data_IF_042171310855
#
_entry.id   IF_042171310855
#
_cell.length_a   1.000
_cell.length_b   1.000
_cell.length_c   1.000
_cell.angle_alpha   90.00
_cell.angle_beta   90.00
_cell.angle_gamma   90.00
#
_symmetry.space_group_name_H-M   'P 1'
#
loop_
_entity.id
_entity.type
_entity.pdbx_description
1 polymer ?
#
# COMPACT_ATOMS: atom_id res chain seq x y z
N UNK A 1 -30.16 11.11 15.70
CA UNK A 1 -30.44 11.50 16.92
C UNK A 1 -30.43 9.97 17.52
N UNK A 2 -29.68 9.16 17.17
CA UNK A 2 -31.00 7.82 17.21
C UNK A 2 -30.68 7.33 18.11
N UNK A 3 -31.77 6.36 19.29
CA UNK A 3 -31.57 6.19 20.75
C UNK A 3 -30.78 4.90 20.74
N UNK A 4 -29.96 4.66 21.70
CA UNK A 4 -29.28 3.36 22.43
C UNK A 4 -30.40 2.96 22.85
N UNK A 5 -30.35 1.62 22.03
CA UNK A 5 -31.52 0.44 21.87
C UNK A 5 -31.19 -0.20 23.79
N UNK A 6 -32.41 -0.31 24.14
CA UNK A 6 -32.74 -0.78 25.67
C UNK A 6 -31.71 -2.26 25.83
N UNK A 7 -31.25 -2.75 24.56
CA UNK A 7 -30.58 -4.30 25.36
C UNK A 7 -28.78 -3.34 25.35
N UNK A 8 -28.15 -2.40 25.24
CA UNK A 8 -27.36 -2.30 25.01
C UNK A 8 -26.99 -0.84 26.77
N UNK A 9 -28.37 -0.66 26.71
CA UNK A 9 -27.84 -0.65 28.41
C UNK A 9 -27.75 -1.39 29.40
N UNK A 10 -28.71 -2.23 28.74
CA UNK A 10 -28.62 -4.07 29.62
C UNK A 10 -27.13 -4.23 29.72
N UNK A 11 -26.08 -4.29 28.71
CA UNK A 11 -25.07 -4.50 28.65
C UNK A 11 -24.42 -3.82 29.63
N UNK A 12 -24.13 -2.40 29.02
CA UNK A 12 -23.24 -1.42 30.40
C UNK A 12 -23.76 -1.75 31.80
N UNK A 13 -25.06 -2.23 32.05
CA UNK A 13 -24.93 -2.40 33.44
C UNK A 13 -24.49 -3.66 34.06
N UNK A 14 -24.63 -4.41 33.06
CA UNK A 14 -24.21 -6.22 33.51
C UNK A 14 -22.43 -5.84 33.39
N UNK A 15 -21.84 -4.91 32.66
CA UNK A 15 -20.62 -4.84 32.61
C UNK A 15 -20.02 -4.07 33.83
N UNK A 16 -20.82 -2.85 34.34
CA UNK A 16 -20.62 -2.22 35.76
C UNK A 16 -20.78 -3.09 36.70
N UNK A 17 -21.90 -3.62 36.75
CA UNK A 17 -22.25 -4.60 37.79
C UNK A 17 -20.69 -5.89 38.08
N UNK A 18 -19.96 -6.66 36.83
CA UNK A 18 -18.85 -7.14 37.11
C UNK A 18 -18.07 -6.70 37.82
N UNK A 19 -17.43 -5.08 37.23
CA UNK A 19 -16.55 -4.60 38.04
C UNK A 19 -17.07 -4.43 39.05
N UNK A 20 -18.13 -3.77 39.52
CA UNK A 20 -18.46 -3.19 41.18
C UNK A 20 -18.70 -4.54 41.41
N UNK A 21 -18.85 -6.12 41.54
CA UNK A 21 -18.17 -7.28 42.21
C UNK A 21 -16.91 -7.62 42.66
N UNK A 22 -16.34 -7.55 41.86
CA UNK A 22 -14.34 -7.41 41.50
C UNK A 22 -14.21 -6.60 42.62
N UNK A 23 -14.74 -5.13 42.90
CA UNK A 23 -14.42 -4.46 44.02
C UNK A 23 -14.72 -4.67 45.60
N UNK A 24 -15.49 -5.55 45.52
CA UNK A 24 -15.50 -6.91 46.93
C UNK A 24 -14.54 -7.35 47.84
N UNK A 25 -13.67 -7.82 46.78
CA UNK A 25 -12.78 -9.22 46.99
C UNK A 25 -11.26 -8.71 47.08
N UNK A 26 -11.08 -7.24 47.26
CA UNK A 26 -9.64 -6.58 47.73
C UNK A 26 -9.68 -6.06 48.67
N UNK A 27 -8.91 -6.79 49.89
CA UNK A 27 -9.02 -6.31 51.06
C UNK A 27 -8.61 -4.83 52.15
N UNK A 28 -9.08 -4.29 53.20
CA UNK A 28 -9.51 -3.19 53.52
C UNK A 28 -8.62 -2.62 53.45
N UNK A 29 -9.57 -0.65 52.74
CA UNK A 29 -9.33 0.49 53.63
C UNK A 29 -8.01 1.45 53.23
N UNK A 30 -7.52 2.39 52.69
CA UNK A 30 -7.89 3.51 52.81
C UNK A 30 -9.38 4.56 52.05
N UNK A 31 -9.44 5.10 53.20
CA UNK A 31 -10.81 5.89 52.86
C UNK A 31 -11.68 5.74 51.15
N UNK A 32 -12.84 5.21 51.33
CA UNK A 32 -13.08 4.67 49.99
C UNK A 32 -13.98 6.05 49.21
N UNK A 33 -13.74 7.36 49.24
CA UNK A 33 -14.47 8.40 48.78
C UNK A 33 -13.42 8.95 47.85
N UNK A 34 -12.04 8.99 48.15
CA UNK A 34 -11.59 9.32 46.86
C UNK A 34 -10.86 8.80 45.54
N UNK A 35 -10.76 7.59 45.93
CA UNK A 35 -10.40 6.33 45.12
C UNK A 35 -11.75 5.97 43.98
N UNK A 36 -12.96 6.30 44.69
CA UNK A 36 -14.20 5.88 43.27
C UNK A 36 -14.35 7.63 42.61
N UNK A 37 -13.90 8.46 43.00
CA UNK A 37 -13.70 9.85 42.11
C UNK A 37 -12.57 9.88 41.09
N UNK A 38 -11.97 9.08 41.27
CA UNK A 38 -10.06 9.02 40.62
C UNK A 38 -10.63 7.92 39.55
N UNK A 39 -11.62 7.00 40.03
CA UNK A 39 -11.97 6.17 39.10
C UNK A 39 -13.34 6.12 38.30
N UNK A 40 -14.11 7.18 38.97
CA UNK A 40 -15.06 7.36 37.83
C UNK A 40 -14.32 8.73 36.82
N UNK A 41 -13.86 9.64 37.60
CA UNK A 41 -12.94 10.87 36.72
C UNK A 41 -12.17 9.71 35.67
N UNK A 42 -11.44 8.84 36.30
CA UNK A 42 -10.77 7.56 35.05
C UNK A 42 -11.29 7.20 34.16
N UNK A 43 -12.84 6.48 34.28
CA UNK A 43 -13.68 5.99 33.81
C UNK A 43 -14.23 6.91 32.00
N UNK A 44 -14.59 8.02 32.78
CA UNK A 44 -15.14 9.18 32.07
C UNK A 44 -13.69 10.09 30.66
N UNK A 45 -12.88 9.99 31.92
CA UNK A 45 -11.38 10.26 30.92
C UNK A 45 -10.70 9.09 29.88
N UNK A 46 -11.50 8.07 30.65
CA UNK A 46 -11.03 6.80 29.46
C UNK A 46 -11.97 6.33 28.41
N UNK A 47 -13.08 6.73 28.49
CA UNK A 47 -13.89 6.76 27.19
C UNK A 47 -13.85 8.18 26.34
N UNK A 48 -13.38 9.13 26.91
CA UNK A 48 -12.95 10.67 26.60
C UNK A 48 -11.56 9.98 25.55
N UNK A 49 -10.52 9.45 26.71
CA UNK A 49 -9.19 9.41 26.04
C UNK A 49 -9.42 8.26 24.77
N UNK A 50 -10.27 7.11 24.75
CA UNK A 50 -10.49 5.74 23.84
C UNK A 50 -11.61 6.40 22.92
N UNK A 51 -12.26 7.54 22.67
CA UNK A 51 -13.25 8.39 21.81
C UNK A 51 -12.22 9.22 21.33
N UNK A 52 -11.02 10.07 21.74
CA UNK A 52 -10.58 11.20 21.33
C UNK A 52 -9.13 10.92 21.75
N UNK A 53 -8.24 10.15 21.51
CA UNK A 53 -6.80 9.29 21.74
C UNK A 53 -6.26 11.37 21.38
N UNK A 54 -6.29 12.31 20.55
CA UNK A 54 -5.44 12.97 19.59
C UNK A 54 -5.26 14.08 21.21
N UNK A 55 -6.09 13.58 22.02
CA UNK A 55 -5.84 14.87 23.51
C UNK A 55 -4.46 14.30 23.88
N UNK A 56 -4.17 13.12 23.39
CA UNK A 56 -2.53 12.64 23.69
C UNK A 56 -1.85 13.70 23.12
N UNK A 57 -1.76 14.29 22.26
CA UNK A 57 -1.23 15.43 21.14
C UNK A 57 -0.57 16.29 22.05
N UNK A 58 -1.35 17.35 23.01
CA UNK A 58 -1.15 18.20 23.68
C UNK A 58 -0.16 17.75 24.97
N UNK A 59 0.49 16.12 24.75
CA UNK A 59 1.03 16.42 26.17
C UNK A 59 2.76 16.45 25.49
N UNK A 60 2.96 17.00 24.29
CA UNK A 60 4.22 17.18 24.29
C UNK A 60 4.72 18.31 24.52
N UNK A 61 3.94 19.65 24.82
CA UNK A 61 4.70 20.83 25.06
C UNK A 61 4.66 21.24 26.85
N UNK A 62 4.33 20.46 27.90
CA UNK A 62 4.20 20.80 28.81
C UNK A 62 5.29 20.52 30.12
N UNK A 63 5.93 21.49 30.80
CA UNK A 63 6.62 20.64 32.36
C UNK A 63 6.15 19.64 32.92
N UNK A 64 4.96 19.02 32.85
CA UNK A 64 4.14 17.85 33.27
C UNK A 64 4.37 16.85 32.48
N UNK A 65 4.66 16.28 31.57
CA UNK A 65 4.71 15.60 30.85
C UNK A 65 5.42 14.24 31.32
N UNK A 66 5.84 14.01 32.15
CA UNK A 66 6.45 12.82 33.33
C UNK A 66 5.21 12.66 34.10
N UNK A 67 4.57 13.19 34.96
CA UNK A 67 3.19 13.03 35.76
C UNK A 67 2.26 12.24 34.68
N UNK A 68 2.20 12.85 33.78
CA UNK A 68 0.68 12.76 32.60
C UNK A 68 1.24 11.20 31.84
N UNK A 69 2.16 10.98 32.05
CA UNK A 69 3.09 9.60 31.02
C UNK A 69 3.21 8.47 32.34
N UNK A 70 3.37 8.84 33.84
CA UNK A 70 3.25 7.56 34.72
C UNK A 70 1.31 7.40 34.83
N UNK A 71 0.14 8.85 34.96
CA UNK A 71 -0.68 8.73 34.65
C UNK A 71 -1.32 7.39 33.70
N UNK A 72 -0.96 7.86 32.61
CA UNK A 72 -1.23 6.86 31.26
C UNK A 72 -0.80 5.57 31.50
N UNK A 73 0.56 5.29 32.08
CA UNK A 73 0.81 3.87 32.16
C UNK A 73 0.42 3.13 33.16
N UNK A 74 0.02 3.57 34.61
CA UNK A 74 -0.42 2.74 35.16
C UNK A 74 -1.93 2.75 35.08
N UNK A 75 -2.52 3.18 34.04
CA UNK A 75 -4.20 3.27 33.54
C UNK A 75 -4.08 2.09 32.32
N UNK A 76 -2.68 2.21 31.54
CA UNK A 76 -2.71 1.28 30.72
C UNK A 76 -2.13 -0.14 31.34
N UNK A 77 -1.29 -0.12 32.25
CA UNK A 77 -1.10 -1.30 33.58
C UNK A 77 -2.28 -1.89 33.93
N UNK A 78 -3.43 -1.31 33.95
CA UNK A 78 -4.83 -1.56 34.79
C UNK A 78 -5.72 -2.35 33.49
N UNK A 79 -5.88 -1.40 32.08
CA UNK A 79 -6.15 -2.11 31.11
C UNK A 79 -5.50 -3.75 30.57
N UNK A 80 -4.42 -3.97 30.72
CA UNK A 80 -3.48 -4.81 30.31
C UNK A 80 -3.99 -6.15 31.45
N UNK A 81 -4.23 -5.86 32.96
CA UNK A 81 -4.57 -6.96 33.49
C UNK A 81 -6.33 -6.80 33.73
N UNK A 82 -7.06 -6.15 32.75
CA UNK A 82 -8.24 -6.54 32.70
C UNK A 82 -8.44 -6.88 31.30
N UNK A 83 -7.40 -7.10 30.33
CA UNK A 83 -8.39 -6.96 28.74
C UNK A 83 -9.45 -8.00 28.31
N UNK A 84 -9.50 -9.07 29.27
CA UNK A 84 -10.09 -10.45 29.08
C UNK A 84 -12.18 -9.51 29.24
N UNK A 85 -12.00 -8.56 30.37
CA UNK A 85 -12.91 -8.01 31.26
C UNK A 85 -13.80 -6.98 30.11
N UNK A 86 -12.88 -6.32 29.33
CA UNK A 86 -13.28 -5.61 28.46
C UNK A 86 -14.02 -6.19 27.38
N UNK A 87 -15.21 -5.33 27.19
CA UNK A 87 -16.69 -5.62 25.70
C UNK A 87 -15.66 -5.43 24.52
N UNK A 88 -16.05 -6.31 23.79
CA UNK A 88 -15.41 -6.46 21.79
C UNK A 88 -15.06 -5.34 22.16
N UNK A 89 -16.43 -4.45 21.26
CA UNK A 89 -16.18 -3.40 20.98
C UNK A 89 -15.46 -2.42 21.60
N UNK A 90 -14.37 -2.35 22.62
CA UNK A 90 -13.43 -1.46 23.02
C UNK A 90 -12.25 -2.08 23.20
N UNK A 91 -11.91 -3.20 22.66
CA UNK A 91 -10.55 -3.86 22.88
C UNK A 91 -9.76 -3.42 22.02
N UNK A 92 -10.16 -2.53 20.43
CA UNK A 92 -9.47 -2.42 19.12
C UNK A 92 -8.87 -0.99 19.96
N UNK A 93 -9.99 -0.38 20.40
CA UNK A 93 -9.38 1.73 20.97
C UNK A 93 -9.13 0.96 22.04
N UNK A 94 -8.52 0.38 23.39
CA UNK A 94 -7.59 -0.24 24.01
C UNK A 94 -5.92 -0.74 23.41
N UNK A 95 -6.43 -1.31 22.35
CA UNK A 95 -5.08 -1.54 21.53
C UNK A 95 -4.24 -0.70 21.09
N UNK A 96 -5.30 0.10 20.36
CA UNK A 96 -4.61 1.65 19.73
C UNK A 96 -3.74 2.33 20.98
N UNK A 97 -5.02 2.57 22.14
CA UNK A 97 -4.41 3.22 23.75
C UNK A 97 -3.14 2.97 24.09
N UNK A 98 -2.96 1.42 23.96
CA UNK A 98 -1.74 0.60 24.15
C UNK A 98 -0.73 0.98 23.67
N UNK A 99 -0.91 0.68 22.37
CA UNK A 99 0.33 1.11 21.08
C UNK A 99 0.97 2.32 21.55
N UNK A 100 0.28 3.29 21.83
CA UNK A 100 0.00 5.00 21.80
C UNK A 100 1.26 4.85 22.88
N UNK A 101 0.81 4.69 24.25
CA UNK A 101 1.00 4.80 25.20
C UNK A 101 2.45 4.03 25.56
N UNK A 102 2.19 2.68 25.27
CA UNK A 102 3.98 2.25 25.11
C UNK A 102 5.22 2.57 24.26
N UNK A 103 4.45 2.95 22.90
CA UNK A 103 5.58 3.42 21.79
C UNK A 103 5.73 4.70 22.22
N UNK A 104 5.36 5.67 22.88
CA UNK A 104 5.67 7.04 23.15
C UNK A 104 6.77 7.54 23.44
N UNK A 105 7.75 6.67 24.44
CA UNK A 105 9.07 7.50 24.48
C UNK A 105 10.18 6.86 23.80
N UNK A 106 9.65 6.23 22.42
CA UNK A 106 10.25 5.46 21.32
C UNK A 106 10.10 6.74 19.64
N UNK A 107 9.04 7.68 20.09
CA UNK A 107 8.62 8.87 19.59
C UNK A 107 8.86 10.43 19.71
N UNK A 108 9.35 10.14 20.62
CA UNK A 108 10.15 11.30 21.43
C UNK A 108 11.23 11.67 20.83
N UNK A 109 12.11 12.46 20.09
CA UNK A 109 13.26 12.39 19.73
C UNK A 109 14.19 12.99 20.19
N UNK A 110 13.80 13.83 21.39
CA UNK A 110 15.33 14.38 22.23
C UNK A 110 15.78 13.36 23.06
N UNK A 111 16.74 12.73 23.38
CA UNK A 111 18.02 12.24 24.52
C UNK A 111 17.62 12.96 26.04
N UNK A 112 17.66 14.12 26.02
CA UNK A 112 17.12 15.16 27.13
C UNK A 112 15.89 14.83 27.75
N UNK A 113 14.51 14.66 26.37
CA UNK A 113 13.39 14.64 26.70
C UNK A 113 12.98 12.91 27.35
N UNK A 114 14.14 12.39 26.88
CA UNK A 114 14.27 10.80 27.34
C UNK A 114 14.48 10.24 28.88
N UNK A 115 14.80 11.21 29.33
CA UNK A 115 15.90 11.06 30.90
C UNK A 115 14.53 10.83 31.31
N UNK A 116 13.48 11.36 31.67
CA UNK A 116 12.45 11.46 32.60
C UNK A 116 11.98 8.91 32.70
N UNK A 117 12.37 9.00 31.29
CA UNK A 117 11.80 7.72 31.35
C UNK A 117 12.40 6.32 32.19
N UNK A 118 13.83 6.96 32.80
CA UNK A 118 14.15 6.32 33.79
C UNK A 118 13.47 6.47 35.08
N UNK A 119 12.01 6.69 35.26
CA UNK A 119 11.85 7.15 36.45
C UNK A 119 10.35 6.96 36.33
N UNK A 120 9.68 6.41 35.30
CA UNK A 120 8.87 5.78 35.07
C UNK A 120 8.54 4.70 36.30
N UNK A 121 7.68 4.86 37.62
CA UNK A 121 7.60 3.88 38.62
C UNK A 121 5.70 2.82 38.02
N UNK A 122 5.19 1.99 38.23
CA UNK A 122 3.91 1.50 37.66
C UNK A 122 3.83 0.48 39.13
N UNK A 123 2.90 0.75 40.40
CA UNK A 123 1.97 0.17 40.82
C UNK A 123 1.70 -1.23 40.60
N UNK A 124 0.86 -1.03 39.67
CA UNK A 124 0.15 -2.21 39.00
C UNK A 124 0.87 -3.33 38.24
N UNK A 125 2.01 -2.54 37.67
CA UNK A 125 2.45 -3.81 36.98
C UNK A 125 3.52 -4.55 37.95
N UNK A 126 3.35 -4.31 39.96
CA UNK A 126 4.44 -4.95 40.62
C UNK A 126 5.52 -4.36 40.54
N UNK A 127 6.44 -3.39 39.53
CA UNK A 127 7.56 -3.41 39.29
C UNK A 127 7.68 -1.73 39.77
N UNK A 128 8.05 -1.26 41.06
CA UNK A 128 8.38 -0.20 41.78
C UNK A 128 9.47 0.70 40.62
N UNK A 129 10.09 0.20 39.56
CA UNK A 129 10.54 0.82 38.72
C UNK A 129 10.53 0.17 36.89
N UNK A 130 9.48 0.95 36.23
CA UNK A 130 9.97 -0.17 34.91
C UNK A 130 11.10 0.05 33.73
N UNK A 131 11.96 -1.00 34.07
CA UNK A 131 12.73 -1.35 33.46
C UNK A 131 12.81 -0.86 31.82
N UNK A 132 13.94 -0.18 31.04
CA UNK A 132 14.13 0.25 29.69
C UNK A 132 13.20 -1.31 28.81
N UNK A 133 13.98 -2.05 29.10
CA UNK A 133 13.46 -3.36 28.76
C UNK A 133 11.94 -3.59 28.38
N UNK A 134 11.58 -3.36 29.87
CA UNK A 134 10.18 -3.72 30.10
C UNK A 134 9.38 -2.86 29.01
N UNK A 135 9.81 -1.74 29.24
CA UNK A 135 9.00 -0.67 28.74
C UNK A 135 9.22 -1.17 26.85
N UNK A 136 10.05 -1.64 26.20
CA UNK A 136 10.24 -1.95 24.92
C UNK A 136 9.40 -3.32 24.53
N UNK A 137 9.75 -4.10 25.36
CA UNK A 137 8.82 -5.72 25.64
C UNK A 137 7.44 -5.41 25.28
N UNK A 138 6.88 -4.30 26.58
CA UNK A 138 5.21 -4.37 26.11
C UNK A 138 4.55 -3.15 24.85
N UNK A 139 5.91 -2.62 24.42
CA UNK A 139 5.97 -1.75 23.59
C UNK A 139 5.55 -2.54 21.95
N UNK A 140 6.29 -3.71 21.92
CA UNK A 140 6.60 -4.09 20.51
C UNK A 140 5.63 -5.42 20.92
N UNK A 141 5.05 -5.71 22.39
CA UNK A 141 4.10 -6.76 21.93
C UNK A 141 2.37 -5.70 21.99
N UNK A 142 2.37 -4.76 22.59
CA UNK A 142 1.09 -3.71 22.23
C UNK A 142 1.73 -2.66 20.33
N UNK A 143 2.60 -2.69 20.14
CA UNK A 143 2.53 -2.85 18.57
C UNK A 143 2.54 -4.07 18.12
N UNK A 144 2.40 -5.29 18.05
CA UNK A 144 1.93 -6.62 17.78
C UNK A 144 0.05 -6.40 17.39
N UNK A 145 0.04 -6.64 18.75
CA UNK A 145 -1.62 -6.50 19.07
C UNK A 145 -2.23 -5.26 18.17
N UNK A 146 -1.59 -3.59 18.12
CA UNK A 146 -2.59 -3.00 17.24
C UNK A 146 -1.92 -3.41 15.77
N UNK A 147 -0.92 -4.14 14.91
CA UNK A 147 -0.93 -4.33 13.60
C UNK A 147 -2.02 -5.40 13.84
N UNK A 148 -2.48 -5.96 14.65
CA UNK A 148 -3.45 -7.49 14.22
C UNK A 148 -5.11 -7.01 13.92
N UNK A 149 -5.27 -5.87 14.89
CA UNK A 149 -6.27 -5.20 14.93
C UNK A 149 -6.48 -4.26 13.67
N UNK A 150 -5.36 -3.73 13.05
CA UNK A 150 -5.57 -3.25 11.85
C UNK A 150 -5.57 -4.08 10.91
N UNK A 151 -5.12 -4.82 10.70
CA UNK A 151 -5.22 -5.98 9.30
C UNK A 151 -6.54 -6.50 9.63
N UNK A 152 -7.19 -5.83 10.59
CA UNK A 152 -9.37 -6.39 10.51
C UNK A 152 -9.81 -5.08 10.13
N UNK A 153 -9.23 -4.12 10.06
CA UNK A 153 -9.63 -3.12 9.87
C UNK A 153 -10.98 -2.46 9.25
N UNK A 154 -11.22 -3.34 7.92
CA UNK A 154 -12.49 -3.81 7.51
C UNK A 154 -13.89 -4.25 8.18
N UNK A 155 -13.24 -5.37 9.09
CA UNK A 155 -14.42 -5.86 9.72
C UNK A 155 -14.89 -5.43 10.93
N UNK A 156 -13.66 -3.91 11.32
CA UNK A 156 -14.44 -3.42 12.63
C UNK A 156 -14.85 -2.23 12.44
N UNK A 157 -15.88 -2.22 13.40
CA UNK A 157 -16.83 -0.75 12.80
C UNK A 157 -16.23 0.33 12.95
N UNK A 158 -15.24 0.62 14.44
CA UNK A 158 -14.82 1.73 14.55
C UNK A 158 -13.24 2.08 13.98
N UNK A 159 -12.85 0.99 13.13
CA UNK A 159 -11.50 1.40 12.77
C UNK A 159 -12.29 2.02 11.22
N UNK A 160 -13.36 0.89 10.29
CA UNK A 160 -13.70 1.31 9.36
C UNK A 160 -14.56 2.68 9.54
N UNK A 161 -14.91 3.22 10.53
CA UNK A 161 -15.80 4.44 10.30
C UNK A 161 -14.31 5.24 10.62
N UNK A 162 -13.42 5.45 11.30
CA UNK A 162 -12.41 5.88 11.20
C UNK A 162 -11.22 5.90 10.30
N UNK A 163 -11.42 4.97 9.26
CA UNK A 163 -10.77 5.29 8.25
C UNK A 163 -11.52 6.13 7.09
N UNK A 164 -13.14 6.10 7.51
CA UNK A 164 -13.91 6.86 6.45
C UNK A 164 -13.44 8.15 6.95
N UNK A 165 -13.86 8.84 7.91
CA UNK A 165 -14.15 10.11 8.84
C UNK A 165 -12.59 10.87 8.77
N UNK A 166 -11.07 10.33 9.34
CA UNK A 166 -9.94 10.69 9.35
C UNK A 166 -8.91 9.85 8.56
N UNK A 167 -8.93 9.81 7.80
CA UNK A 167 -7.98 8.51 6.71
C UNK A 167 -6.52 9.00 7.26
N UNK A 168 -6.08 10.18 7.14
CA UNK A 168 -5.00 10.73 7.58
C UNK A 168 -4.42 10.14 9.47
N UNK A 169 -5.19 10.52 9.82
CA UNK A 169 -4.72 9.82 11.12
C UNK A 169 -4.87 8.34 11.63
N UNK A 170 -5.97 7.67 10.28
CA UNK A 170 -5.51 6.23 10.16
C UNK A 170 -3.83 5.87 9.16
N UNK A 171 -3.78 6.52 8.36
CA UNK A 171 -2.27 6.53 8.27
C UNK A 171 -1.09 6.69 8.50
N UNK A 172 -1.15 7.74 9.61
CA UNK A 172 0.17 8.42 10.64
C UNK A 172 -0.07 7.03 11.32
N UNK A 173 -1.25 6.02 11.69
CA UNK A 173 -1.30 5.03 12.71
C UNK A 173 -0.18 3.70 11.84
N UNK A 174 -0.45 3.47 10.39
CA UNK A 174 0.48 2.95 9.48
C UNK A 174 2.00 3.59 9.25
N UNK A 175 2.48 4.52 9.31
CA UNK A 175 3.73 5.05 9.13
C UNK A 175 4.19 4.83 10.50
N UNK A 176 3.37 4.37 11.14
CA UNK A 176 4.37 4.64 12.99
C UNK A 176 4.78 3.43 13.32
N UNK A 177 3.92 2.63 12.72
CA UNK A 177 4.26 1.30 12.43
C UNK A 177 5.31 0.85 11.82
N UNK A 178 5.59 1.01 10.49
CA UNK A 178 6.54 0.94 9.64
C UNK A 178 7.57 1.96 9.21
N UNK A 179 7.31 3.13 9.12
CA UNK A 179 8.52 3.91 9.24
C UNK A 179 9.29 4.94 10.51
N UNK A 180 8.68 4.43 11.69
CA UNK A 180 9.41 5.14 12.44
C UNK A 180 9.19 4.27 13.79
N UNK A 181 9.26 3.00 13.97
CA UNK A 181 9.42 1.79 14.74
C UNK A 181 10.38 0.93 14.61
N UNK A 182 10.86 1.06 15.42
CA UNK A 182 11.84 1.34 16.16
C UNK A 182 13.30 2.19 15.84
N UNK A 183 13.62 3.37 15.76
CA UNK A 183 14.78 4.40 14.97
C UNK A 183 15.74 3.80 15.45
N UNK A 184 16.36 2.41 14.97
CA UNK A 184 17.81 2.17 14.73
C UNK A 184 18.84 2.84 15.17
N UNK A 185 18.48 4.34 14.55
CA UNK A 185 19.72 5.25 14.23
C UNK A 185 19.82 6.49 15.08
N UNK A 186 19.54 6.13 16.33
CA UNK A 186 19.65 7.07 17.67
C UNK A 186 20.50 5.97 18.93
N UNK A 187 21.70 6.53 18.91
CA UNK A 187 22.86 6.01 19.69
C UNK A 187 22.47 5.55 21.00
N UNK A 188 21.53 6.18 21.57
CA UNK A 188 20.99 5.92 22.98
C UNK A 188 20.07 5.03 23.59
N UNK A 189 19.35 4.46 22.68
CA UNK A 189 18.08 3.77 23.01
C UNK A 189 17.90 2.14 21.83
N UNK A 190 19.05 1.51 22.04
CA UNK A 190 18.82 0.70 21.56
C UNK A 190 17.73 -0.47 22.23
N UNK A 191 16.53 -0.44 21.47
CA UNK A 191 15.89 -1.91 21.88
C UNK A 191 16.67 -3.17 22.19
N UNK A 192 17.31 -3.40 23.32
CA UNK A 192 18.03 -4.63 23.40
C UNK A 192 17.39 -5.53 23.01
N UNK A 193 18.15 -6.22 21.65
CA UNK A 193 17.26 -7.83 20.84
C UNK A 193 16.57 -8.65 21.64
N UNK A 194 15.66 -8.42 21.85
CA UNK A 194 14.30 -9.13 22.65
C UNK A 194 14.98 -10.69 22.20
N UNK A 195 15.20 -11.80 23.22
CA UNK A 195 15.63 -12.84 22.57
C UNK A 195 14.86 -13.64 21.24
N UNK A 196 13.99 -12.86 21.08
CA UNK A 196 12.52 -12.97 19.66
C UNK A 196 13.22 -12.35 18.46
N UNK A 197 13.81 -11.12 18.18
CA UNK A 197 14.05 -10.55 17.45
C UNK A 197 13.09 -9.79 16.75
N UNK A 198 13.11 -8.26 16.63
CA UNK A 198 12.12 -7.22 16.27
C UNK A 198 12.39 -7.70 14.79
N UNK A 199 10.52 -8.42 14.54
CA UNK A 199 10.00 -8.60 12.94
C UNK A 199 9.51 -7.46 12.74
N UNK A 200 10.03 -6.41 12.51
CA UNK A 200 10.06 -5.64 11.31
C UNK A 200 9.89 -4.94 9.94
N UNK A 201 10.40 -6.01 9.79
CA UNK A 201 10.72 -6.24 8.34
C UNK A 201 9.23 -6.96 7.95
N UNK A 202 8.65 -7.84 8.71
CA UNK A 202 7.78 -8.38 8.49
C UNK A 202 6.45 -7.68 8.46
N UNK A 203 6.29 -7.07 9.89
CA UNK A 203 5.57 -6.04 10.22
C UNK A 203 5.70 -4.99 9.14
N UNK A 204 6.38 -4.32 8.54
CA UNK A 204 6.61 -3.61 7.58
C UNK A 204 6.21 -3.85 6.18
N UNK A 205 6.21 -5.15 5.53
CA UNK A 205 5.71 -6.09 4.84
C UNK A 205 4.24 -6.29 5.23
N UNK A 206 3.52 -6.60 5.82
CA UNK A 206 2.62 -6.83 6.19
C UNK A 206 1.65 -5.45 6.15
N UNK A 207 1.70 -4.48 6.49
CA UNK A 207 1.37 -3.07 6.67
C UNK A 207 1.25 -2.88 4.69
N UNK A 208 2.77 -2.81 3.76
CA UNK A 208 2.68 -2.64 2.69
C UNK A 208 1.81 -3.09 1.83
N UNK A 209 1.52 -4.76 1.80
CA UNK A 209 0.71 -5.34 1.45
C UNK A 209 -0.81 -5.45 1.30
N UNK A 210 -1.07 -5.05 3.03
CA UNK A 210 -2.41 -4.84 3.00
C UNK A 210 -3.59 -3.69 3.20
N UNK A 211 -2.30 -2.38 3.34
CA UNK A 211 -3.05 -1.37 3.44
C UNK A 211 -2.26 -0.42 1.98
N UNK A 212 -0.86 -0.53 2.07
CA UNK A 212 0.14 1.33 0.99
C UNK A 212 -0.55 0.42 0.38
N UNK A 213 -0.26 -0.65 -0.30
CA UNK A 213 -0.23 -1.26 -1.86
C UNK A 213 -2.28 -1.22 -2.34
N UNK A 214 -3.15 -1.71 -0.80
CA UNK A 214 -4.12 -1.69 -1.58
C UNK A 214 -4.91 -0.28 -2.08
N UNK A 215 -4.04 0.90 -1.31
CA UNK A 215 -4.73 2.11 -1.81
C UNK A 215 -3.77 2.80 -2.85
N UNK A 216 -3.15 2.22 -3.60
CA UNK A 216 -2.25 2.45 -4.35
C UNK A 216 -0.91 3.70 -4.06
N UNK A 217 -0.78 3.74 -2.94
CA UNK A 217 0.17 4.69 -2.51
C UNK A 217 1.47 3.63 -2.70
N UNK A 218 2.20 3.74 -3.54
CA UNK A 218 3.20 2.83 -4.06
C UNK A 218 4.31 3.42 -3.20
N UNK A 219 4.64 4.39 -3.30
CA UNK A 219 5.76 5.79 -2.16
C UNK A 219 5.42 5.10 -1.09
N UNK A 220 4.35 5.34 -0.31
CA UNK A 220 4.71 4.90 1.15
C UNK A 220 4.81 3.50 1.62
N UNK A 221 4.59 2.54 0.31
CA UNK A 221 4.86 1.39 0.38
C UNK A 221 6.24 1.17 0.41
N UNK A 222 7.09 1.69 -0.58
CA UNK A 222 8.65 1.55 -0.51
C UNK A 222 9.43 2.38 0.48
N UNK A 223 8.84 3.61 1.30
CA UNK A 223 9.29 3.80 2.40
C UNK A 223 9.01 2.93 3.40
N UNK A 224 8.19 2.33 3.74
CA UNK A 224 7.86 1.24 4.54
C UNK A 224 8.73 -0.01 4.16
N UNK A 225 8.99 -0.20 3.26
CA UNK A 225 10.24 -1.84 2.70
C UNK A 225 11.14 -1.19 3.28
N UNK A 226 11.85 0.14 2.67
CA UNK A 226 13.15 0.41 3.03
C UNK A 226 13.00 2.37 3.52
N UNK A 227 12.50 1.95 5.41
CA UNK A 227 12.77 3.58 6.17
C UNK A 227 14.29 4.05 5.89
N UNK A 228 15.17 3.53 5.88
CA UNK A 228 16.39 3.77 5.82
C UNK A 228 17.44 3.80 4.80
N UNK A 229 17.05 3.06 3.93
CA UNK A 229 17.58 3.07 2.44
C UNK A 229 16.30 4.04 1.72
N UNK A 230 17.55 4.62 0.17
CA UNK A 230 17.16 5.50 -0.78
C UNK A 230 16.52 4.78 -2.03
N UNK A 231 17.09 3.33 -1.92
CA UNK A 231 17.15 2.89 -3.22
C UNK A 231 16.12 2.01 -3.08
N UNK A 232 15.33 1.20 -2.38
CA UNK A 232 14.24 0.74 -2.82
C UNK A 232 13.05 1.97 -3.19
N UNK A 233 13.04 2.83 -2.66
CA UNK A 233 11.95 4.32 -3.25
C UNK A 233 12.64 4.29 -4.66
N UNK A 234 13.37 3.77 -5.07
CA UNK A 234 13.52 3.78 -6.81
C UNK A 234 13.15 3.01 -7.67
N UNK A 235 12.86 1.66 -7.04
CA UNK A 235 12.15 0.59 -7.50
C UNK A 235 10.81 0.72 -8.34
N UNK A 236 9.88 1.28 -7.74
CA UNK A 236 8.85 1.83 -8.30
C UNK A 236 9.01 2.43 -9.70
N UNK A 237 10.20 3.56 -9.82
CA UNK A 237 10.47 4.41 -10.80
C UNK A 237 10.85 3.41 -12.19
N UNK A 238 11.89 2.27 -11.98
CA UNK A 238 12.34 1.33 -12.51
C UNK A 238 11.85 1.53 -14.00
N UNK A 239 10.92 0.51 -14.40
CA UNK A 239 9.88 0.45 -15.43
C UNK A 239 9.16 1.34 -15.90
N UNK A 240 9.18 3.28 -15.55
CA UNK A 240 8.92 4.71 -16.17
C UNK A 240 10.65 4.89 -16.24
N UNK A 241 11.71 5.10 -16.47
CA UNK A 241 12.85 5.44 -16.52
C UNK A 241 13.35 4.67 -17.60
N UNK A 242 13.31 2.59 -17.32
CA UNK A 242 13.30 2.09 -18.47
C UNK A 242 12.20 2.31 -19.92
N UNK A 243 11.00 2.50 -19.73
CA UNK A 243 10.26 3.34 -20.97
C UNK A 243 10.95 4.72 -21.35
N UNK A 244 10.96 5.28 -20.39
CA UNK A 244 11.82 6.76 -21.28
C UNK A 244 13.12 6.83 -22.02
N UNK A 245 13.76 5.86 -21.74
CA UNK A 245 15.20 5.49 -22.01
C UNK A 245 14.97 4.66 -23.58
N UNK A 246 13.84 3.96 -23.62
CA UNK A 246 13.37 3.15 -24.85
C UNK A 246 12.73 3.70 -25.82
N UNK A 247 11.90 5.21 -24.88
CA UNK A 247 10.98 6.24 -26.06
C UNK A 247 11.83 6.97 -26.53
N UNK A 248 13.07 7.76 -25.46
CA UNK A 248 14.25 8.34 -26.33
C UNK A 248 14.80 8.19 -27.44
N UNK A 249 14.74 6.39 -27.22
CA UNK A 249 15.46 5.88 -28.30
C UNK A 249 14.88 5.64 -29.68
N UNK A 250 14.16 5.36 -29.15
CA UNK A 250 12.92 5.09 -30.43
C UNK A 250 12.80 6.72 -31.62
N UNK A 251 12.86 7.55 -30.21
CA UNK A 251 12.55 8.87 -31.23
C UNK A 251 13.35 9.60 -31.76
N UNK A 252 15.10 9.49 -31.54
CA UNK A 252 16.14 10.43 -31.52
C UNK A 252 17.06 9.13 -32.77
N UNK A 253 17.08 7.70 -32.53
CA UNK A 253 17.99 6.97 -33.17
C UNK A 253 17.32 6.93 -34.84
N UNK A 254 18.64 7.04 -35.75
CA UNK A 254 17.70 7.31 -36.90
C UNK A 254 17.62 5.00 -37.46
N UNK A 255 17.63 4.34 -36.24
CA UNK A 255 16.89 3.07 -36.37
C UNK A 255 16.41 3.14 -35.08
N UNK A 256 14.92 2.75 -35.33
CA UNK A 256 14.46 2.46 -34.56
C UNK A 256 14.11 0.41 -33.87
N UNK A 257 15.17 0.08 -34.57
CA UNK A 257 15.35 -1.45 -33.58
C UNK A 257 16.07 -1.15 -32.62
N UNK A 258 17.54 -0.54 -32.35
CA UNK A 258 17.64 -0.17 -30.89
C UNK A 258 16.66 -0.29 -29.47
N UNK A 259 15.75 0.39 -29.88
CA UNK A 259 14.71 0.73 -29.11
C UNK A 259 14.12 -0.66 -28.22
N UNK A 260 13.49 -1.45 -29.39
CA UNK A 260 13.14 -3.00 -29.04
C UNK A 260 14.22 -3.83 -28.11
N UNK A 261 14.96 -3.67 -28.44
CA UNK A 261 16.30 -4.24 -27.74
C UNK A 261 16.34 -3.90 -26.38
N UNK A 262 16.52 -2.44 -26.24
CA UNK A 262 16.77 -2.00 -24.96
C UNK A 262 15.73 -2.32 -23.67
N UNK A 263 14.41 -2.54 -24.35
CA UNK A 263 12.75 -2.45 -24.36
C UNK A 263 13.15 -4.17 -23.23
N UNK A 264 13.58 -4.72 -24.32
CA UNK A 264 13.94 -6.45 -23.99
C UNK A 264 15.24 -6.75 -22.91
N UNK A 265 15.52 -6.01 -23.08
CA UNK A 265 16.46 -5.84 -22.17
C UNK A 265 16.39 -5.88 -20.41
N UNK A 266 15.45 -4.32 -21.00
CA UNK A 266 15.07 -3.69 -19.14
C UNK A 266 14.02 -4.83 -18.61
N UNK A 267 13.00 -5.41 -19.49
CA UNK A 267 11.81 -6.42 -19.13
C UNK A 267 13.01 -7.40 -18.22
N UNK A 268 13.70 -8.12 -18.98
CA UNK A 268 14.64 -8.94 -19.05
C UNK A 268 15.32 -8.44 -17.03
N UNK A 269 16.12 -7.58 -17.36
CA UNK A 269 16.51 -6.80 -15.97
C UNK A 269 15.39 -6.59 -14.65
N UNK A 270 14.28 -6.57 -14.98
CA UNK A 270 12.79 -6.34 -13.93
C UNK A 270 12.68 -7.68 -13.24
N UNK A 271 12.80 -8.25 -14.46
CA UNK A 271 12.11 -10.25 -13.97
C UNK A 271 13.42 -10.58 -12.91
N UNK A 272 14.88 -10.44 -13.63
CA UNK A 272 15.63 -10.97 -12.73
C UNK A 272 15.90 -10.08 -11.41
N UNK A 273 15.59 -8.57 -11.76
CA UNK A 273 16.37 -7.97 -10.19
C UNK A 273 14.71 -8.35 -9.00
N UNK A 274 13.81 -8.42 -9.92
CA UNK A 274 12.68 -9.23 -9.09
C UNK A 274 12.94 -10.47 -8.27
N UNK A 275 13.81 -11.69 -9.20
CA UNK A 275 14.00 -12.55 -8.48
C UNK A 275 15.17 -12.69 -7.24
N UNK A 276 15.81 -11.81 -7.39
CA UNK A 276 17.28 -11.48 -6.38
C UNK A 276 16.48 -10.29 -4.97
N UNK A 277 15.31 -9.44 -5.24
CA UNK A 277 14.93 -8.99 -4.15
C UNK A 277 14.65 -9.23 -3.04
N UNK A 278 14.46 -9.06 -1.85
CA UNK A 278 14.52 -9.80 -0.39
C UNK A 278 12.74 -9.78 -0.63
N UNK A 279 11.85 -11.04 -0.22
CA UNK A 279 10.55 -11.04 0.06
C UNK A 279 9.84 -9.69 0.40
N UNK A 280 8.89 -9.78 -0.51
CA UNK A 280 7.98 -8.56 0.01
C UNK A 280 8.12 -7.10 -0.98
N UNK A 281 9.69 -7.03 -1.30
CA UNK A 281 10.05 -5.82 -1.99
C UNK A 281 9.50 -6.21 -3.90
N UNK A 282 9.35 -7.05 -4.31
CA UNK A 282 8.98 -7.44 -5.20
C UNK A 282 7.42 -7.03 -6.03
N UNK A 283 6.69 -6.89 -4.44
CA UNK A 283 6.06 -5.79 -4.92
C UNK A 283 5.72 -5.02 -5.25
N UNK A 284 6.73 -3.86 -5.08
CA UNK A 284 6.98 -2.63 -5.52
C UNK A 284 7.23 -2.77 -7.07
N UNK A 285 7.51 -3.60 -7.43
CA UNK A 285 7.65 -3.77 -8.95
C UNK A 285 6.17 -3.71 -9.52
N UNK A 286 5.38 -4.11 -8.69
CA UNK A 286 3.83 -4.29 -9.74
C UNK A 286 3.58 -5.42 -10.30
N UNK A 287 4.41 -6.63 -10.31
CA UNK A 287 4.40 -7.22 -10.95
C UNK A 287 3.37 -8.30 -12.19
N UNK A 288 2.05 -7.64 -11.21
CA UNK A 288 0.35 -7.89 -12.14
C UNK A 288 0.55 -7.27 -12.93
N UNK A 289 0.54 -6.03 -13.07
CA UNK A 289 0.46 -4.65 -14.12
C UNK A 289 1.01 -5.70 -15.27
N UNK A 290 2.25 -6.03 -15.87
CA UNK A 290 3.36 -6.78 -16.88
C UNK A 290 2.35 -7.98 -17.17
N UNK A 291 1.98 -8.85 -16.75
CA UNK A 291 1.23 -9.89 -16.40
C UNK A 291 -0.20 -9.90 -17.20
N UNK A 292 -1.02 -8.85 -16.63
CA UNK A 292 -2.35 -8.08 -17.00
C UNK A 292 -2.03 -7.79 -18.67
N UNK A 293 -1.10 -6.64 -18.58
CA UNK A 293 -0.89 -6.40 -19.97
C UNK A 293 -0.29 -7.32 -20.96
N UNK A 294 0.18 -8.44 -20.78
CA UNK A 294 0.71 -9.53 -21.22
C UNK A 294 -0.53 -9.78 -21.93
N UNK A 295 -1.39 -10.41 -21.48
CA UNK A 295 -3.19 -10.87 -21.29
C UNK A 295 -3.65 -9.76 -22.35
N UNK A 296 -3.69 -8.53 -22.32
CA UNK A 296 -3.82 -7.72 -22.69
C UNK A 296 -3.67 -7.50 -24.61
N UNK A 297 -2.18 -7.42 -24.38
CA UNK A 297 -1.47 -7.94 -25.70
C UNK A 297 -2.01 -9.27 -26.49
N UNK A 298 -1.56 -10.52 -25.41
CA UNK A 298 -2.33 -11.55 -26.71
C UNK A 298 -3.75 -11.28 -26.91
N UNK A 299 -4.86 -10.42 -26.45
CA UNK A 299 -5.55 -10.58 -26.78
C UNK A 299 -6.04 -9.53 -27.96
N UNK A 300 -5.48 -8.54 -28.03
CA UNK A 300 -5.23 -7.51 -29.10
C UNK A 300 -5.02 -8.58 -30.79
N UNK A 301 -3.81 -9.15 -30.66
CA UNK A 301 -3.49 -10.70 -31.37
C UNK A 301 -4.54 -11.26 -31.87
N UNK A 302 -5.05 -11.59 -30.75
CA UNK A 302 -6.54 -12.86 -31.56
C UNK A 302 -7.50 -12.46 -31.56
N UNK A 303 -7.96 -10.75 -31.71
CA UNK A 303 -9.40 -10.54 -31.61
C UNK A 303 -9.34 -9.71 -32.94
N UNK A 304 -7.98 -8.56 -33.35
CA UNK A 304 -8.22 -7.89 -34.21
C UNK A 304 -6.84 -8.29 -34.79
N UNK A 305 -7.19 -8.75 -36.28
CA UNK A 305 -5.40 -9.21 -37.36
C UNK A 305 -4.22 -8.12 -37.74
N UNK A 306 -5.73 -7.11 -38.31
CA UNK A 306 -5.37 -6.21 -38.59
C UNK A 306 -5.16 -4.48 -38.24
N UNK A 307 -5.35 -4.38 -36.70
CA UNK A 307 -4.78 -3.40 -36.26
C UNK A 307 -4.14 -2.21 -36.48
N UNK A 308 -2.67 -2.88 -37.05
CA UNK A 308 -1.77 -1.83 -37.46
C UNK A 308 -1.49 -1.30 -38.79
N UNK A 309 -2.80 -1.54 -39.40
CA UNK A 309 -3.56 -1.25 -40.73
C UNK A 309 -3.82 -0.05 -40.49
N UNK A 310 -4.14 0.62 -39.59
CA UNK A 310 -5.33 1.53 -39.46
C UNK A 310 -4.24 2.87 -38.83
N UNK A 311 -3.94 3.92 -39.81
CA UNK A 311 -3.08 5.43 -39.65
C UNK A 311 -3.80 5.72 -38.96
N UNK A 312 -5.33 6.01 -38.18
CA UNK A 312 -5.43 6.50 -37.02
C UNK A 312 -6.10 5.83 -35.79
N UNK A 313 -5.54 4.33 -36.12
CA UNK A 313 -5.78 3.30 -34.84
C UNK A 313 -5.22 3.88 -33.39
N UNK A 314 -4.14 4.33 -33.63
CA UNK A 314 -3.63 5.58 -32.37
C UNK A 314 -4.42 5.97 -31.29
N UNK A 315 -5.44 6.88 -31.97
CA UNK A 315 -6.63 7.55 -31.25
C UNK A 315 -7.14 6.90 -30.17
N UNK A 316 -7.61 5.67 -30.62
CA UNK A 316 -8.09 4.68 -29.89
C UNK A 316 -7.17 4.20 -29.28
N UNK A 317 -6.14 3.95 -28.94
CA UNK A 317 -5.17 3.15 -28.16
C UNK A 317 -4.80 4.93 -27.23
N UNK A 318 -4.70 5.89 -27.73
CA UNK A 318 -4.83 7.20 -26.57
C UNK A 318 -6.27 6.93 -25.88
N UNK A 319 -7.03 7.36 -26.39
CA UNK A 319 -8.24 6.88 -25.44
C UNK A 319 -8.51 6.35 -24.64
N UNK A 320 -8.46 4.64 -24.91
CA UNK A 320 -8.36 3.91 -23.93
C UNK A 320 -7.74 3.67 -22.73
N UNK A 321 -6.12 3.89 -23.53
CA UNK A 321 -4.58 4.58 -22.23
C UNK A 321 -5.66 5.80 -20.97
N UNK A 322 -6.00 7.13 -21.33
CA UNK A 322 -6.75 7.50 -21.07
C UNK A 322 -7.54 7.39 -19.83
N UNK A 323 -9.12 6.57 -20.63
CA UNK A 323 -10.33 5.82 -20.11
C UNK A 323 -9.34 4.76 -18.65
N UNK A 324 -8.46 3.86 -19.05
CA UNK A 324 -7.93 3.14 -18.02
C UNK A 324 -6.92 4.03 -16.95
N UNK A 325 -6.66 5.28 -17.39
CA UNK A 325 -5.89 5.45 -16.36
C UNK A 325 -6.99 7.02 -15.32
N UNK A 326 -8.24 7.21 -16.18
CA UNK A 326 -8.85 7.94 -15.09
C UNK A 326 -9.71 6.99 -14.46
N UNK A 327 -9.91 5.64 -14.51
CA UNK A 327 -10.40 4.13 -13.81
C UNK A 327 -9.82 4.01 -13.08
N UNK A 328 -8.27 4.12 -12.88
CA UNK A 328 -7.62 4.15 -11.62
C UNK A 328 -7.47 4.94 -10.85
N UNK A 329 -7.68 6.57 -10.73
CA UNK A 329 -7.62 7.61 -10.22
C UNK A 329 -9.10 7.41 -9.53
N UNK A 330 -10.21 7.45 -10.34
CA UNK A 330 -11.75 7.08 -9.96
C UNK A 330 -11.81 5.78 -8.42
N UNK A 331 -10.99 4.65 -8.94
CA UNK A 331 -10.66 3.53 -8.15
C UNK A 331 -10.35 4.43 -6.45
N UNK A 332 -8.96 4.67 -6.71
CA UNK A 332 -8.54 5.46 -5.58
C UNK A 332 -9.08 6.44 -4.89
N UNK A 333 -9.82 7.06 -5.22
CA UNK A 333 -11.03 7.53 -4.53
C UNK A 333 -12.16 6.90 -3.90
N UNK A 334 -12.47 5.82 -4.67
CA UNK A 334 -13.68 5.35 -3.94
C UNK A 334 -13.00 4.71 -2.84
N UNK A 335 -12.02 3.96 -2.42
CA UNK A 335 -11.19 3.85 -1.16
C UNK A 335 -10.95 4.61 -0.05
N UNK A 336 -11.91 5.40 -0.61
CA UNK A 336 -11.54 7.17 0.94
C UNK A 336 -10.54 7.84 0.80
N UNK A 337 -9.62 7.63 -0.13
CA UNK A 337 -8.50 8.71 -0.38
C UNK A 337 -9.14 10.10 -0.81
N UNK A 338 -8.80 11.43 -0.03
CA UNK A 338 -9.00 13.00 -0.49
C UNK A 338 -8.75 12.79 -2.24
N UNK A 339 -9.08 13.73 -2.67
CA UNK A 339 -9.64 13.87 -3.87
C UNK A 339 -8.10 13.87 -4.61
N UNK A 340 -7.14 14.92 -4.48
CA UNK A 340 -5.34 15.43 -4.79
C UNK A 340 -4.54 14.26 -4.78
N UNK A 341 -4.68 13.40 -3.12
CA UNK A 341 -3.75 12.04 -3.22
C UNK A 341 -4.26 10.76 -3.96
N UNK A 342 -5.85 11.36 -4.26
CA UNK A 342 -6.56 10.22 -5.39
C UNK A 342 -5.71 10.01 -6.34
N UNK A 343 -5.61 11.41 -6.73
CA UNK A 343 -5.41 11.78 -8.44
C UNK A 343 -3.93 11.62 -8.42
N UNK A 344 -3.05 12.02 -7.40
CA UNK A 344 -1.70 11.31 -7.46
C UNK A 344 -1.31 10.09 -7.12
N UNK A 345 -2.15 9.13 -6.36
CA UNK A 345 -1.76 7.66 -6.40
C UNK A 345 -2.48 6.96 -7.74
N UNK A 346 -3.59 7.07 -8.18
CA UNK A 346 -3.99 7.11 -9.35
C UNK A 346 -2.92 7.41 -10.66
N UNK A 347 -2.86 8.06 -10.76
CA UNK A 347 -1.57 8.90 -11.71
C UNK A 347 -0.48 8.14 -12.00
N UNK A 348 0.35 7.61 -10.88
CA UNK A 348 2.01 7.19 -10.11
C UNK A 348 1.15 5.50 -11.02
N UNK A 349 0.31 4.81 -10.18
CA UNK A 349 0.31 3.32 -10.83
C UNK A 349 -0.24 3.45 -12.61
N UNK A 350 -1.00 4.60 -12.76
CA UNK A 350 -1.57 4.40 -14.42
C UNK A 350 0.20 4.74 -14.92
N UNK A 351 1.05 5.38 -14.98
CA UNK A 351 2.45 5.31 -14.95
C UNK A 351 3.23 4.63 -15.09
N UNK A 352 3.09 3.60 -14.26
CA UNK A 352 3.50 2.41 -13.71
C UNK A 352 3.46 1.51 -14.96
N UNK A 353 1.98 1.17 -14.98
CA UNK A 353 1.43 0.56 -15.75
C UNK A 353 1.52 0.52 -17.25
N UNK A 354 1.79 1.62 -17.61
CA UNK A 354 1.54 2.33 -18.71
C UNK A 354 2.83 1.89 -19.42
N UNK A 355 3.88 2.33 -18.59
CA UNK A 355 5.04 2.28 -18.65
C UNK A 355 5.19 0.09 -18.98
N UNK A 356 5.20 -0.49 -18.23
CA UNK A 356 4.82 -1.68 -18.80
C UNK A 356 3.95 -1.98 -19.96
N UNK A 357 3.21 -1.29 -20.05
CA UNK A 357 2.21 -1.88 -21.47
C UNK A 357 3.29 -1.28 -22.69
N UNK A 358 3.80 -0.24 -22.50
CA UNK A 358 4.95 0.54 -23.41
C UNK A 358 5.85 -0.25 -23.84
N UNK A 359 6.66 -0.74 -22.98
CA UNK A 359 7.95 -1.83 -23.06
C UNK A 359 7.31 -3.07 -23.64
N UNK A 360 6.46 -3.84 -23.28
CA UNK A 360 5.64 -4.82 -23.61
C UNK A 360 5.62 -4.95 -25.31
N UNK A 361 4.16 -4.34 -25.49
CA UNK A 361 4.24 -3.46 -26.74
C UNK A 361 5.53 -3.36 -27.43
N UNK A 362 6.63 -2.78 -27.19
CA UNK A 362 7.42 -2.80 -28.03
C UNK A 362 8.39 -3.79 -28.57
N UNK A 363 8.37 -4.67 -27.13
CA UNK A 363 8.85 -6.21 -27.44
C UNK A 363 8.45 -7.05 -28.72
N UNK A 364 6.51 -6.88 -28.43
CA UNK A 364 5.76 -7.92 -28.87
C UNK A 364 5.63 -7.41 -30.49
N UNK A 365 5.85 -6.14 -30.49
CA UNK A 365 5.82 -5.59 -31.95
C UNK A 365 7.04 -5.67 -32.50
N UNK A 366 8.18 -5.68 -32.10
CA UNK A 366 9.42 -5.72 -31.94
C UNK A 366 9.91 -7.28 -32.66
N UNK A 367 9.42 -8.20 -31.80
CA UNK A 367 9.90 -9.68 -32.47
C UNK A 367 8.92 -11.25 -32.35
N UNK A 368 7.77 -10.47 -31.89
CA UNK A 368 6.49 -11.60 -31.26
C UNK A 368 5.52 -11.30 -32.86
N UNK A 369 5.40 -9.91 -33.01
CA UNK A 369 4.23 -9.89 -34.05
C UNK A 369 4.82 -10.32 -35.66
N UNK A 370 6.12 -9.56 -35.73
CA UNK A 370 6.27 -10.26 -37.07
C UNK A 370 6.58 -12.19 -37.67
N UNK A 371 6.13 -12.72 -36.45
CA UNK A 371 6.20 -14.31 -36.61
C UNK A 371 4.84 -14.73 -36.06
N UNK A 372 4.03 -14.75 -35.50
CA UNK A 372 3.13 -14.95 -35.20
C UNK A 372 1.72 -14.35 -35.68
N UNK A 373 1.68 -12.76 -36.09
CA UNK A 373 0.32 -12.08 -36.13
C UNK A 373 0.01 -12.79 -38.11
N UNK A 374 -0.91 -12.28 -38.05
CA UNK A 374 -1.58 -12.71 -39.30
C UNK A 374 -0.89 -11.99 -40.57
N UNK A 375 0.07 -12.19 -41.57
CA UNK A 375 1.09 -11.52 -42.02
C UNK A 375 1.80 -10.69 -41.24
N UNK A 376 2.38 -11.07 -40.58
CA UNK A 376 3.25 -10.98 -39.75
C UNK A 376 4.69 -10.24 -40.41
N UNK A 377 4.89 -11.16 -41.79
CA UNK A 377 6.06 -10.99 -42.37
C UNK A 377 5.84 -9.24 -42.61
N UNK A 378 5.02 -8.71 -43.30
CA UNK A 378 4.91 -7.15 -43.46
C UNK A 378 5.18 -6.64 -42.02
N UNK A 379 5.64 -6.69 -41.44
CA UNK A 379 6.17 -6.18 -40.47
C UNK A 379 7.68 -6.28 -39.90
N UNK A 380 8.20 -7.43 -40.67
CA UNK A 380 9.61 -7.23 -40.79
C UNK A 380 10.13 -6.12 -41.47
N UNK A 381 11.57 -5.54 -40.99
CA UNK A 381 12.56 -4.37 -41.53
C UNK A 381 11.60 -3.20 -40.93
N UNK A 382 9.99 -2.98 -40.50
CA UNK A 382 9.51 -1.68 -40.20
C UNK A 382 10.22 -0.48 -39.26
N UNK A 383 11.28 -1.43 -38.54
CA UNK A 383 11.83 -0.57 -37.15
C UNK A 383 13.65 -0.23 -38.00
N UNK A 384 13.43 -0.50 -39.20
CA UNK A 384 14.45 0.29 -39.90
C UNK A 384 14.80 1.43 -40.37
N UNK A 385 13.44 1.84 -40.69
CA UNK A 385 12.99 3.20 -40.43
C UNK A 385 12.96 3.90 -39.53
N UNK A 386 12.49 5.30 -39.62
CA UNK A 386 12.25 5.95 -38.42
C UNK A 386 10.85 6.02 -38.05
N UNK A 387 10.45 6.15 -36.70
CA UNK A 387 9.09 6.16 -35.84
C UNK A 387 7.98 6.48 -36.57
N UNK A 388 8.44 7.07 -36.56
CA UNK A 388 7.27 8.48 -36.66
C UNK A 388 6.79 8.58 -38.14
N UNK A 389 7.49 8.47 -39.25
CA UNK A 389 6.96 7.84 -40.76
C UNK A 389 6.54 6.57 -40.92
N UNK A 390 5.17 7.13 -42.05
CA UNK A 390 4.23 6.13 -42.33
C UNK A 390 4.59 5.64 -43.44
N UNK A 391 4.31 3.66 -43.01
CA UNK A 391 5.16 3.12 -44.23
C UNK A 391 4.16 2.74 -45.45
N UNK A 392 5.04 2.87 -46.75
CA UNK A 392 3.88 2.19 -47.68
C UNK A 392 4.69 0.40 -47.64
N UNK A 393 3.41 -0.36 -47.99
CA UNK A 393 3.28 -1.78 -47.59
C UNK A 393 3.73 -1.98 -49.28
N UNK A 394 4.42 -3.09 -49.34
CA UNK A 394 4.97 -3.90 -50.83
C UNK A 394 4.29 -4.60 -51.55
N UNK A 395 4.22 -4.94 -52.50
CA UNK A 395 3.31 -5.74 -53.14
C UNK A 395 2.64 -6.46 -53.04
N UNK A 396 3.40 -7.70 -52.38
CA UNK A 396 3.79 -8.59 -51.77
C UNK A 396 2.48 -9.12 -50.77
N UNK A 397 2.80 -7.69 -49.77
CA UNK A 397 2.18 -7.54 -48.44
C UNK A 397 0.77 -6.69 -49.62
N UNK A 398 0.94 -6.06 -49.98
CA UNK A 398 -0.76 -5.02 -50.35
C UNK A 398 -1.57 -6.46 -51.05
N UNK A 399 -1.11 -7.44 -51.75
CA UNK A 399 -1.82 -8.74 -51.71
C UNK A 399 -2.30 -9.63 -50.83
N UNK A 400 -1.00 -9.85 -49.93
CA UNK A 400 -1.41 -10.48 -48.94
C UNK A 400 -2.67 -10.00 -47.86
N UNK A 401 -2.81 -9.09 -47.93
CA UNK A 401 -4.25 -8.32 -47.20
C UNK A 401 -5.83 -8.49 -48.18
N UNK A 402 -5.30 -8.91 -49.29
CA UNK A 402 -6.72 -8.52 -50.02
C UNK A 402 -7.51 -7.75 -50.36
N UNK A 403 -7.18 -6.39 -49.82
CA UNK A 403 -7.89 -5.48 -50.13
C UNK A 403 -7.29 -4.20 -51.04
N UNK A 404 -7.07 -4.47 -52.11
CA UNK A 404 -6.66 -3.29 -52.77
C UNK A 404 -6.45 -3.39 -54.51
N UNK A 405 -7.21 -2.48 -54.91
CA UNK A 405 -7.23 -2.77 -56.37
C UNK A 405 -6.07 -2.28 -57.40
N UNK A 406 -6.24 -3.14 -57.90
CA UNK A 406 -4.39 -3.56 -59.09
C UNK A 406 -4.04 -2.14 -59.44
N UNK A 407 -4.52 -0.87 -59.40
CA UNK A 407 -4.18 0.27 -59.60
C UNK A 407 -4.11 1.50 -58.84
N UNK A 408 -4.56 0.82 -57.71
CA UNK A 408 -4.33 1.84 -56.51
C UNK A 408 -3.29 2.40 -55.75
N UNK A 409 -2.80 3.71 -55.37
CA UNK A 409 -1.57 3.91 -54.95
C UNK A 409 -1.36 2.96 -53.05
N UNK A 410 -0.24 2.67 -53.48
CA UNK A 410 -0.35 1.69 -52.37
C UNK A 410 -0.60 2.08 -50.63
N UNK A 411 -1.34 1.49 -50.21
CA UNK A 411 -1.76 1.67 -48.49
C UNK A 411 -0.25 2.41 -47.95
N UNK A 412 -0.45 3.38 -47.27
CA UNK A 412 0.18 3.65 -46.06
C UNK A 412 -0.22 3.22 -45.27
N UNK A 413 0.18 2.71 -44.13
CA UNK A 413 0.09 1.74 -42.82
C UNK A 413 0.56 2.71 -41.79
N UNK A 414 -0.38 2.33 -40.65
CA UNK A 414 0.10 3.45 -39.57
C UNK A 414 1.78 3.37 -39.41
N UNK A 415 2.53 4.42 -38.69
CA UNK A 415 3.97 4.59 -38.49
C UNK A 415 3.84 3.31 -37.38
N UNK A 416 5.60 3.09 -36.69
CA UNK A 416 5.54 2.19 -35.60
C UNK A 416 5.11 2.82 -34.64
N UNK A 417 5.46 3.79 -34.30
CA UNK A 417 5.10 4.54 -33.25
C UNK A 417 3.57 4.53 -32.85
N UNK A 418 2.61 5.18 -34.40
CA UNK A 418 1.02 5.06 -34.30
C UNK A 418 0.71 3.56 -33.18
N UNK A 419 1.20 2.51 -34.08
CA UNK A 419 1.07 1.06 -33.91
C UNK A 419 0.94 0.63 -32.24
N UNK A 420 2.56 1.43 -31.70
CA UNK A 420 2.85 1.12 -30.53
C UNK A 420 2.01 1.33 -29.57
N UNK A 421 1.66 3.10 -30.04
CA UNK A 421 0.66 3.88 -29.43
C UNK A 421 -0.49 3.39 -29.19
N UNK A 422 -1.24 2.53 -30.32
CA UNK A 422 -2.36 1.38 -30.06
C UNK A 422 -2.32 0.44 -29.65
N UNK A 423 -0.85 -0.29 -29.98
CA UNK A 423 -1.08 -1.78 -28.73
C UNK A 423 -0.83 -0.98 -27.28
N UNK A 424 -0.13 -0.07 -27.06
CA UNK A 424 -0.07 0.75 -25.53
C UNK A 424 -1.29 0.56 -25.11
N UNK A 425 -2.12 1.42 -25.59
CA UNK A 425 -3.05 1.84 -25.05
C UNK A 425 -4.16 0.87 -24.67
N UNK A 426 -4.26 -0.09 -25.58
CA UNK A 426 -5.23 -1.46 -25.76
C UNK A 426 -4.73 -2.47 -24.64
N UNK A 427 -3.20 -2.85 -24.37
CA UNK A 427 -2.63 -3.63 -23.49
C UNK A 427 -2.97 -3.42 -22.03
N UNK A 428 -2.93 -1.81 -22.16
CA UNK A 428 -2.75 -1.24 -20.88
C UNK A 428 -4.33 -1.48 -20.22
N UNK A 429 -5.16 -1.37 -20.99
CA UNK A 429 -6.79 -1.13 -20.47
C UNK A 429 -7.73 -2.34 -20.55
N UNK A 430 -7.32 -3.12 -21.23
CA UNK A 430 -7.57 -4.67 -21.05
C UNK A 430 -6.99 -5.44 -19.61
N UNK A 431 -5.57 -4.83 -20.32
CA UNK A 431 -5.02 -5.49 -18.75
C UNK A 431 -5.80 -5.22 -17.26
N UNK A 432 -5.54 -3.72 -17.09
CA UNK A 432 -6.78 -3.39 -16.20
C UNK A 432 -8.21 -3.79 -15.85
N UNK A 433 -9.28 -3.85 -16.50
CA UNK A 433 -10.01 -4.23 -16.75
C UNK A 433 -9.87 -6.29 -16.33
N UNK A 434 -9.16 -6.97 -16.70
CA UNK A 434 -8.53 -8.62 -16.81
C UNK A 434 -8.26 -8.17 -15.09
N UNK A 435 -7.60 -7.43 -14.75
CA UNK A 435 -7.11 -7.44 -12.88
C UNK A 435 -8.76 -7.18 -11.90
N UNK A 436 -9.40 -6.17 -12.41
CA UNK A 436 -10.59 -5.80 -12.07
C UNK A 436 -11.60 -7.28 -12.29
N UNK A 437 -11.63 -8.04 -12.72
CA UNK A 437 -12.16 -9.07 -13.42
C UNK A 437 -11.77 -10.54 -12.53
N UNK A 438 -10.47 -10.44 -12.20
CA UNK A 438 -9.86 -11.77 -11.64
C UNK A 438 -9.87 -11.65 -10.13
N UNK A 439 -9.59 -10.45 -9.84
CA UNK A 439 -8.84 -10.35 -8.63
C UNK A 439 -10.07 -9.27 -7.63
N UNK A 440 -10.76 -9.82 -6.55
CA UNK A 440 -10.85 -8.93 -5.59
C UNK A 440 -10.79 -8.22 -4.36
N UNK A 441 -8.81 -8.46 -5.07
CA UNK A 441 -8.18 -6.98 -4.54
C UNK A 441 -7.52 -5.92 -5.54
N UNK A 442 -7.08 -5.09 -4.89
CA UNK A 442 -6.91 -4.06 -6.04
C UNK A 442 -5.80 -4.36 -7.07
N UNK A 443 -5.30 -3.07 -8.38
CA UNK A 443 -4.58 -3.64 -9.50
C UNK A 443 -3.50 -3.82 -8.92
N UNK A 444 -2.75 -3.02 -7.63
CA UNK A 444 -1.66 -3.05 -6.92
C UNK A 444 -1.26 -3.86 -5.90
N UNK A 445 -2.25 -4.99 -5.78
CA UNK A 445 -1.45 -5.82 -4.60
C UNK A 445 -0.98 -6.76 -5.56
N UNK A 446 0.19 -7.55 -4.42
CA UNK A 446 1.53 -8.41 -4.73
C UNK A 446 0.97 -9.67 -5.79
N UNK A 447 1.44 -10.19 -6.56
CA UNK A 447 1.32 -11.52 -7.07
C UNK A 447 1.46 -12.44 -6.20
N UNK A 448 0.39 -13.47 -5.82
CA UNK A 448 0.86 -14.40 -5.42
C UNK A 448 0.87 -14.46 -3.39
N UNK A 449 -0.40 -13.79 -2.78
CA UNK A 449 -0.43 -14.22 -1.60
C UNK A 449 -1.63 -14.08 -1.13
N UNK A 450 -2.60 -15.02 -2.19
CA UNK A 450 -3.98 -15.52 -1.56
C UNK A 450 -3.51 -16.59 -0.60
N UNK A 451 -3.55 -15.71 0.82
CA UNK A 451 -4.13 -16.50 2.27
C UNK A 451 -4.85 -17.28 1.96
N UNK A 452 -5.22 -18.19 1.41
CA UNK A 452 -6.33 -19.16 1.47
C UNK A 452 -6.27 -19.35 2.90
N UNK A 453 -7.59 -18.67 3.24
CA UNK A 453 -7.95 -18.39 4.78
C UNK A 453 -8.48 -19.91 4.99
N UNK A 454 -7.54 -20.54 6.00
CA UNK A 454 -7.50 -21.77 6.41
C UNK A 454 -8.60 -21.58 6.86
N UNK A 455 -9.95 -22.42 6.63
CA UNK A 455 -11.20 -22.65 7.30
C UNK A 455 -10.69 -22.80 8.87
N UNK A 456 -10.77 -22.06 9.70
CA UNK A 456 -11.10 -22.55 11.33
C UNK A 456 -11.97 -23.37 11.35
N UNK A 457 -11.27 -24.81 11.44
CA UNK A 457 -12.18 -25.78 12.41
C UNK A 457 -12.41 -25.48 13.25
#
# INVERSE_FOLDING_TARGET
>A
MDGVTTDELSEYEKSALILKRHRSALHPVPTKGSQLEVIGAGEELLANALEDPTLLEGYRRERDALSRYRMLVEFVGHLECNLELLPSRYRTRAARLRFLVWSLPFRISNQEDAAWMREVHSSVLGDKRLSRNTIAQRAIAARNDWTEHLARAEDDPWLSARRADSPREFDIDHRWLTERWPNRTREGLRIPSAEGGDDQPGHAQRVTELHWLAIGDVLAAARALSPFSWWPRLLPWLPPLLAGFALITLLWWPGAGVARYLALAGMFAVVLLATSLPSGWDSLLLLRLPAAVSVGTAAVLALTPRWWVATTGWHVGLGLAVAASLYLILESRLHNVRSLDAYRRGLIVALIGLSYAFLISLVMLGFAFPVVAEHGQCLAGWWDQPATEARTLDAQCTKALGAWPDNSPLPKVSSPIGALATLTGWSFSIGIAVQLMWDSQPVTAPLGRLRRRGGSS
#
